data_IF_178781701032
#
_entry.id   IF_178781701032
#
_cell.length_a   1.000
_cell.length_b   1.000
_cell.length_c   1.000
_cell.angle_alpha   90.00
_cell.angle_beta   90.00
_cell.angle_gamma   90.00
#
_symmetry.space_group_name_H-M   'P 1'
#
loop_
_entity.id
_entity.type
_entity.pdbx_description
1 polymer ?
#
# COMPACT_ATOMS: atom_id res chain seq x y z
N UNK A 1 23.70 33.97 17.41
CA UNK A 1 24.16 33.21 17.98
C UNK A 1 24.59 32.07 17.00
N UNK A 2 25.56 31.16 17.19
CA UNK A 2 26.53 30.87 15.85
C UNK A 2 26.15 29.36 16.23
N UNK A 3 25.42 28.77 14.77
CA UNK A 3 25.13 27.82 14.37
C UNK A 3 26.24 26.48 14.85
N UNK A 4 26.02 25.38 15.48
CA UNK A 4 27.52 24.73 15.75
C UNK A 4 27.20 23.53 14.93
N UNK A 5 27.90 22.58 14.69
CA UNK A 5 27.42 21.31 14.08
C UNK A 5 27.08 20.59 14.91
N UNK A 6 27.23 20.53 15.92
CA UNK A 6 26.64 19.26 17.32
C UNK A 6 25.16 19.77 16.93
N UNK A 7 24.90 21.25 16.95
CA UNK A 7 23.32 21.57 16.92
C UNK A 7 22.60 21.62 15.50
N UNK A 8 23.00 21.39 14.38
CA UNK A 8 23.17 20.65 12.87
C UNK A 8 22.49 18.90 13.44
N UNK A 9 23.42 18.33 13.63
CA UNK A 9 23.17 16.69 13.94
C UNK A 9 21.79 16.66 15.02
N UNK A 10 22.06 17.24 15.92
CA UNK A 10 20.74 16.89 17.41
C UNK A 10 19.70 17.13 16.68
N UNK A 11 19.30 18.41 15.81
CA UNK A 11 17.79 18.46 15.17
C UNK A 11 17.85 17.91 13.81
N UNK A 12 18.44 17.00 12.94
CA UNK A 12 18.93 16.51 12.19
C UNK A 12 18.39 14.76 12.62
N UNK A 13 18.86 14.59 13.33
CA UNK A 13 18.49 13.02 14.48
C UNK A 13 16.90 13.09 14.65
N UNK A 14 16.97 14.27 15.65
CA UNK A 14 14.91 14.09 16.35
C UNK A 14 14.32 14.72 14.98
N UNK A 15 14.31 15.10 13.85
CA UNK A 15 13.47 15.85 13.08
C UNK A 15 13.56 14.69 11.94
N UNK A 16 14.79 13.49 11.49
CA UNK A 16 14.88 12.76 10.28
C UNK A 16 15.41 13.44 8.80
N UNK A 17 15.51 14.99 8.56
CA UNK A 17 15.81 15.67 7.57
C UNK A 17 17.40 15.73 7.30
N UNK A 18 17.26 16.04 6.26
CA UNK A 18 19.09 16.48 5.70
C UNK A 18 19.21 16.96 6.35
N UNK A 19 20.80 17.54 6.54
CA UNK A 19 21.77 18.14 6.84
C UNK A 19 21.59 19.25 6.37
N UNK A 20 21.57 19.76 5.42
CA UNK A 20 21.59 21.11 4.84
C UNK A 20 20.27 21.93 5.24
N UNK A 21 18.95 21.22 5.27
CA UNK A 21 17.95 21.70 5.99
C UNK A 21 17.59 21.59 7.33
N UNK A 22 18.19 20.83 8.23
CA UNK A 22 18.58 21.09 10.07
C UNK A 22 19.05 22.66 9.98
N UNK A 23 20.64 22.95 8.89
CA UNK A 23 21.20 23.68 9.08
C UNK A 23 20.78 24.72 8.68
N UNK A 24 19.40 25.23 7.61
CA UNK A 24 18.74 26.14 7.03
C UNK A 24 17.82 26.41 8.32
N UNK A 25 17.07 25.55 8.39
CA UNK A 25 16.33 25.67 9.68
C UNK A 25 16.55 26.15 10.87
N UNK A 26 17.74 26.12 11.71
CA UNK A 26 18.47 26.33 12.77
C UNK A 26 18.83 28.31 12.12
N UNK A 27 19.31 28.46 10.79
CA UNK A 27 19.94 29.71 11.09
C UNK A 27 18.57 30.90 10.62
N UNK A 28 17.77 30.22 10.16
CA UNK A 28 16.17 30.99 9.94
C UNK A 28 15.80 31.09 10.90
N UNK A 29 16.17 30.33 12.33
CA UNK A 29 15.11 30.43 13.37
C UNK A 29 15.83 31.03 14.61
N UNK A 30 17.49 31.52 14.44
CA UNK A 30 18.23 32.03 15.05
C UNK A 30 18.99 31.00 16.39
N UNK A 31 18.91 29.85 15.64
CA UNK A 31 19.35 28.40 16.60
C UNK A 31 18.39 28.13 17.70
N UNK A 32 17.15 28.15 17.66
CA UNK A 32 16.52 28.47 18.45
C UNK A 32 15.62 26.72 17.57
N UNK A 33 15.81 25.43 18.86
CA UNK A 33 15.01 24.47 18.68
C UNK A 33 13.99 24.19 18.08
N UNK A 34 13.32 24.55 19.12
CA UNK A 34 11.65 24.12 18.37
C UNK A 34 11.40 25.01 17.52
N UNK A 35 11.39 26.35 17.37
CA UNK A 35 10.88 27.08 16.24
C UNK A 35 11.73 26.37 14.95
N UNK A 36 12.58 25.79 15.18
CA UNK A 36 13.59 25.27 13.78
C UNK A 36 12.63 23.59 13.41
N UNK A 37 11.93 23.17 14.45
CA UNK A 37 11.38 21.99 14.56
C UNK A 37 9.99 22.42 13.64
N UNK A 38 9.24 23.43 14.16
CA UNK A 38 8.05 23.38 13.78
C UNK A 38 8.14 24.35 12.43
N UNK A 39 9.69 25.19 11.89
CA UNK A 39 9.76 25.27 10.65
C UNK A 39 10.19 24.57 9.56
N UNK A 40 10.61 23.20 9.95
CA UNK A 40 10.83 21.59 8.96
C UNK A 40 9.40 21.85 9.04
N UNK A 41 8.60 21.16 9.92
CA UNK A 41 7.18 20.80 9.55
C UNK A 41 6.53 21.34 8.95
N UNK A 42 6.03 22.43 8.60
CA UNK A 42 5.88 23.49 7.54
C UNK A 42 6.14 23.42 6.78
N UNK A 43 7.59 23.46 6.17
CA UNK A 43 8.27 22.97 4.20
C UNK A 43 8.19 21.25 4.45
N UNK A 44 8.12 21.12 5.48
CA UNK A 44 7.33 19.45 5.16
C UNK A 44 6.31 19.05 4.50
N UNK A 45 5.11 19.62 4.93
CA UNK A 45 4.10 19.80 4.76
C UNK A 45 3.87 20.88 2.74
N UNK A 46 4.62 21.83 3.03
CA UNK A 46 4.79 22.19 1.32
C UNK A 46 5.25 21.43 0.65
N UNK A 47 6.45 20.74 0.45
CA UNK A 47 7.19 19.60 -0.06
C UNK A 47 6.12 18.58 -0.18
N UNK A 48 5.52 18.47 0.56
CA UNK A 48 4.77 16.94 0.07
C UNK A 48 3.42 17.32 -0.39
N UNK A 49 3.33 18.53 -0.31
CA UNK A 49 2.07 18.99 -1.30
C UNK A 49 2.10 19.29 -2.91
N UNK A 50 3.87 20.05 -2.56
CA UNK A 50 4.13 19.45 -4.32
C UNK A 50 4.48 18.38 -4.77
N UNK A 51 4.54 17.62 -3.91
CA UNK A 51 4.91 16.28 -5.11
C UNK A 51 3.66 15.03 -4.67
N UNK A 52 2.68 15.39 -4.61
CA UNK A 52 1.16 14.81 -3.88
C UNK A 52 0.65 14.48 -5.58
N UNK A 53 1.14 14.92 -6.81
CA UNK A 53 0.52 15.41 -7.78
C UNK A 53 1.32 14.36 -8.52
N UNK A 54 2.60 13.90 -8.08
CA UNK A 54 3.33 12.71 -8.93
C UNK A 54 2.25 11.47 -8.66
N UNK A 55 3.05 10.69 -9.98
CA UNK A 55 2.58 9.09 -10.06
C UNK A 55 3.67 8.01 -9.40
N UNK A 56 2.80 7.93 -8.18
CA UNK A 56 3.57 6.80 -7.17
C UNK A 56 2.99 5.28 -7.40
N UNK A 57 3.96 5.06 -8.60
CA UNK A 57 3.50 3.36 -9.32
C UNK A 57 3.93 2.54 -8.53
N UNK A 58 4.76 2.66 -8.30
CA UNK A 58 5.81 1.85 -7.22
C UNK A 58 5.53 1.24 -5.83
N UNK A 59 5.81 0.59 -4.91
CA UNK A 59 5.64 0.58 -3.89
C UNK A 59 5.45 -0.82 -3.02
N UNK A 60 4.98 -1.42 -2.08
CA UNK A 60 5.21 -3.08 -1.59
C UNK A 60 3.61 -2.71 -1.07
N UNK A 61 2.72 -3.65 -0.47
CA UNK A 61 1.40 -4.61 0.03
C UNK A 61 2.69 -4.88 1.40
N UNK A 62 1.97 -4.93 2.21
CA UNK A 62 2.69 -5.27 4.00
C UNK A 62 1.14 -5.96 4.52
N UNK A 63 1.28 -7.22 4.87
CA UNK A 63 0.52 -7.78 5.42
C UNK A 63 0.42 -7.83 6.92
N UNK A 64 -0.68 -7.37 8.51
CA UNK A 64 -0.70 -8.41 9.67
C UNK A 64 -1.70 -9.23 9.58
N UNK A 65 -0.83 -10.20 10.44
CA UNK A 65 -2.15 -11.29 10.48
C UNK A 65 -1.96 -11.26 12.23
N UNK A 66 -3.15 -11.80 12.68
CA UNK A 66 -3.58 -12.17 13.77
C UNK A 66 -4.42 -13.27 13.71
N UNK A 67 -4.90 -13.84 15.19
CA UNK A 67 -5.96 -15.33 15.53
C UNK A 67 -6.60 -14.97 13.87
N UNK A 68 -7.57 -13.85 14.08
CA UNK A 68 -8.64 -13.76 13.49
C UNK A 68 -8.82 -12.90 12.37
N UNK A 69 -7.77 -12.14 11.68
CA UNK A 69 -8.17 -10.93 11.29
C UNK A 69 -6.38 -10.72 10.49
N UNK A 70 -6.41 -10.74 9.35
CA UNK A 70 -5.05 -9.60 8.82
C UNK A 70 -5.92 -8.69 7.94
N UNK A 71 -4.88 -7.00 8.14
CA UNK A 71 -4.41 -6.59 7.43
C UNK A 71 -3.93 -6.04 6.86
N UNK A 72 -4.09 -5.87 5.21
CA UNK A 72 -3.36 -5.25 4.57
C UNK A 72 -3.47 -3.98 3.95
N UNK A 73 -1.72 -3.25 3.88
CA UNK A 73 -1.83 -1.96 3.48
C UNK A 73 -1.01 -1.78 2.55
N UNK A 74 -1.27 -0.66 1.41
CA UNK A 74 -0.61 -1.02 0.35
C UNK A 74 -0.04 0.52 0.20
N UNK A 75 1.45 0.59 0.49
CA UNK A 75 1.86 1.78 0.78
C UNK A 75 2.81 2.27 -0.46
N UNK A 76 2.89 3.24 -1.49
CA UNK A 76 2.93 3.45 -2.42
C UNK A 76 4.58 4.58 -2.66
N UNK A 77 5.41 4.49 -3.34
CA UNK A 77 6.16 4.96 -4.01
C UNK A 77 6.72 5.81 -4.92
N UNK A 78 6.91 6.79 -6.08
CA UNK A 78 7.51 6.53 -7.35
C UNK A 78 8.63 5.70 -7.65
N UNK A 79 9.12 5.04 -7.25
CA UNK A 79 10.58 4.52 -7.43
C UNK A 79 10.74 3.32 -6.80
N UNK A 80 11.02 2.38 -7.36
CA UNK A 80 11.25 0.84 -6.72
C UNK A 80 13.08 1.01 -5.96
N UNK A 81 13.59 1.16 -6.40
CA UNK A 81 14.85 2.26 -4.99
C UNK A 81 14.52 2.10 -3.61
N UNK A 82 13.31 3.48 -4.05
CA UNK A 82 12.33 3.57 -2.15
C UNK A 82 11.53 2.06 -1.83
N UNK A 83 11.03 1.90 -2.78
CA UNK A 83 10.24 0.32 -2.03
C UNK A 83 11.06 -0.49 -1.53
N UNK A 84 12.73 -0.71 -2.25
CA UNK A 84 13.32 -1.25 -1.50
C UNK A 84 14.46 -0.94 -0.40
N UNK A 85 13.85 0.52 -0.26
CA UNK A 85 15.05 0.93 1.26
C UNK A 85 14.18 0.77 2.51
N UNK A 86 15.35 0.07 3.30
CA UNK A 86 14.65 -0.40 5.01
C UNK A 86 14.07 0.50 5.09
N UNK A 87 14.41 1.95 5.61
CA UNK A 87 13.29 2.93 5.64
C UNK A 87 12.13 2.89 5.36
N UNK A 88 11.80 2.79 4.56
CA UNK A 88 10.28 2.61 3.88
C UNK A 88 9.59 1.42 3.94
N UNK A 89 10.33 0.43 3.86
CA UNK A 89 9.53 -0.74 4.78
C UNK A 89 9.57 -0.76 6.37
N UNK A 90 10.94 0.01 7.18
CA UNK A 90 10.63 0.08 8.06
C UNK A 90 9.06 0.87 9.32
N UNK A 91 8.90 1.78 7.54
CA UNK A 91 7.59 2.71 8.06
C UNK A 91 6.47 1.97 8.11
N UNK A 92 6.27 0.82 6.78
CA UNK A 92 5.18 0.10 6.47
C UNK A 92 4.99 -0.78 7.91
N UNK A 93 6.14 -1.60 8.19
CA UNK A 93 6.44 -2.18 9.53
C UNK A 93 5.25 -1.61 10.42
N UNK A 94 5.93 -0.49 10.93
CA UNK A 94 5.46 0.67 12.39
C UNK A 94 4.31 0.78 11.93
N UNK A 95 3.82 1.04 11.14
CA UNK A 95 2.19 1.27 10.45
C UNK A 95 1.16 -0.11 11.05
N UNK A 96 1.70 -0.97 10.39
CA UNK A 96 1.26 -2.35 10.44
C UNK A 96 0.95 -2.93 12.05
N UNK A 97 1.92 -2.53 12.49
CA UNK A 97 2.04 -3.16 13.90
C UNK A 97 1.23 -2.11 14.86
N UNK A 98 0.74 -0.99 14.47
CA UNK A 98 -0.53 -0.11 14.84
C UNK A 98 -1.58 -0.44 14.54
N UNK A 99 -2.01 -1.42 13.46
CA UNK A 99 -2.68 -0.89 12.64
C UNK A 99 -4.16 -2.26 13.68
N UNK A 100 -3.70 -2.70 14.53
CA UNK A 100 -4.91 -3.71 15.13
C UNK A 100 -6.41 -2.86 15.42
N UNK A 101 -7.35 -3.71 15.68
CA UNK A 101 -8.49 -3.23 15.42
C UNK A 101 -8.85 -1.61 14.92
N UNK A 102 -7.69 -1.52 13.54
CA UNK A 102 -8.77 -0.58 12.21
C UNK A 102 -9.10 -1.20 11.20
N UNK A 103 -10.48 -0.55 10.67
CA UNK A 103 -11.24 -1.15 10.12
C UNK A 103 -11.68 -0.69 8.75
N UNK A 104 -10.54 1.04 8.67
CA UNK A 104 -10.82 2.02 7.62
C UNK A 104 -9.15 2.34 7.19
N UNK A 105 -9.09 3.02 5.73
CA UNK A 105 -7.44 3.69 5.48
C UNK A 105 -7.58 5.32 6.75
N UNK A 106 -9.04 5.59 6.93
CA UNK A 106 -9.03 6.86 7.68
C UNK A 106 -8.49 6.55 9.03
N UNK A 107 -9.01 5.44 9.72
CA UNK A 107 -8.56 5.05 10.81
C UNK A 107 -7.39 4.33 11.21
N UNK A 108 -6.59 4.16 10.13
CA UNK A 108 -4.95 4.26 9.70
C UNK A 108 -4.08 5.45 9.66
N UNK A 109 -4.56 6.07 8.60
CA UNK A 109 -4.02 7.69 8.96
C UNK A 109 -4.24 8.42 9.91
N UNK A 110 -5.21 8.03 10.65
CA UNK A 110 -5.40 8.78 12.28
C UNK A 110 -4.77 8.40 13.17
N UNK A 111 -4.09 7.08 12.80
CA UNK A 111 -3.35 6.21 14.48
C UNK A 111 -2.40 7.27 14.72
N UNK A 112 -2.53 7.07 15.80
CA UNK A 112 -1.13 7.43 17.01
C UNK A 112 0.02 6.75 17.27
N UNK A 113 1.19 7.37 16.42
CA UNK A 113 2.26 6.42 16.46
C UNK A 113 3.61 7.28 17.44
N UNK A 114 3.81 7.09 18.32
CA UNK A 114 5.26 8.26 18.97
C UNK A 114 4.63 9.66 19.34
N UNK A 115 2.98 9.98 19.68
CA UNK A 115 3.02 11.18 19.04
C UNK A 115 2.86 12.09 18.04
N UNK A 116 2.65 11.56 16.93
CA UNK A 116 2.48 11.58 15.54
C UNK A 116 1.62 10.55 14.88
N UNK A 117 0.69 11.52 13.98
CA UNK A 117 0.03 10.06 13.21
C UNK A 117 0.55 9.96 12.11
N UNK A 118 0.01 9.19 11.50
CA UNK A 118 0.80 8.05 10.73
C UNK A 118 0.42 9.14 9.13
N UNK A 119 -0.39 10.26 9.15
CA UNK A 119 -0.42 11.20 7.76
C UNK A 119 0.93 11.92 7.76
N UNK A 120 0.92 12.46 9.60
CA UNK A 120 2.28 13.46 9.59
C UNK A 120 3.92 12.11 9.21
N UNK A 121 3.68 10.98 9.32
CA UNK A 121 4.63 10.28 9.67
C UNK A 121 4.90 10.53 7.80
N UNK A 122 3.86 9.68 7.31
CA UNK A 122 4.09 9.86 5.70
C UNK A 122 4.52 11.50 5.04
N UNK A 123 4.30 12.28 5.60
CA UNK A 123 5.04 13.61 5.36
C UNK A 123 6.48 13.84 5.58
N UNK A 124 6.45 13.70 6.50
CA UNK A 124 7.83 13.45 6.81
C UNK A 124 8.59 12.88 6.37
N UNK A 125 7.83 11.43 5.95
CA UNK A 125 9.23 10.73 4.64
C UNK A 125 9.09 11.26 3.20
N UNK A 126 8.10 11.54 2.76
CA UNK A 126 7.93 12.37 1.57
C UNK A 126 9.13 13.90 1.86
N UNK A 127 9.32 14.49 3.02
CA UNK A 127 10.15 15.04 3.47
C UNK A 127 11.49 14.62 2.96
N UNK A 128 11.94 13.53 3.37
CA UNK A 128 13.42 12.95 4.09
C UNK A 128 13.72 12.21 2.49
N UNK A 129 12.84 11.44 2.43
CA UNK A 129 13.45 10.19 0.95
C UNK A 129 12.71 11.69 -0.25
N UNK A 130 12.16 12.17 -0.41
CA UNK A 130 12.16 12.84 -1.76
C UNK A 130 11.52 12.51 -2.33
N UNK A 131 10.38 11.48 -2.36
CA UNK A 131 9.53 10.99 -3.24
C UNK A 131 8.20 11.71 -2.80
N UNK A 132 7.02 11.21 -3.78
CA UNK A 132 5.63 11.10 -3.31
C UNK A 132 5.45 9.54 -2.68
N UNK A 133 4.98 9.69 -1.42
CA UNK A 133 4.46 8.88 -0.10
C UNK A 133 3.38 8.90 0.07
N UNK A 134 2.42 7.56 0.08
CA UNK A 134 1.18 7.53 0.28
C UNK A 134 0.55 6.73 1.08
N UNK A 135 -0.31 5.81 1.45
CA UNK A 135 -0.86 4.53 1.94
C UNK A 135 -2.02 4.61 0.54
N UNK A 136 -2.41 4.35 0.11
CA UNK A 136 -3.55 4.19 -1.27
C UNK A 136 -4.70 3.41 -1.06
N UNK A 137 -4.42 2.17 -0.16
CA UNK A 137 -5.44 1.58 0.44
C UNK A 137 -5.34 0.79 1.33
N UNK A 138 -6.18 -0.06 2.36
CA UNK A 138 -6.32 -1.09 3.06
C UNK A 138 -7.47 -2.29 2.33
N UNK A 139 -7.23 -3.08 3.26
CA UNK A 139 -8.12 -4.02 3.41
C UNK A 139 -7.84 -4.94 4.65
N UNK A 140 -9.21 -5.41 5.02
CA UNK A 140 -9.33 -6.00 6.37
C UNK A 140 -9.85 -7.42 6.14
N UNK A 141 -9.50 -9.03 6.00
CA UNK A 141 -10.54 -9.95 6.36
C UNK A 141 -10.31 -10.57 7.80
N UNK A 142 -11.48 -10.91 8.03
CA UNK A 142 -11.97 -11.29 9.44
C UNK A 142 -12.30 -13.01 9.18
N UNK A 143 -12.09 -13.68 10.00
CA UNK A 143 -12.34 -15.39 10.22
C UNK A 143 -11.39 -15.88 10.97
N UNK A 144 -11.68 -17.18 11.21
CA UNK A 144 -10.98 -18.11 12.18
C UNK A 144 -9.75 -18.93 11.54
N UNK A 145 -9.74 -18.89 9.92
CA UNK A 145 -9.07 -19.85 9.24
C UNK A 145 -8.23 -18.85 8.45
N UNK A 146 -7.23 -18.14 8.60
CA UNK A 146 -6.60 -17.20 7.36
C UNK A 146 -5.51 -17.71 7.25
N UNK A 147 -5.11 -17.88 5.66
CA UNK A 147 -4.12 -18.25 5.09
C UNK A 147 -3.64 -16.89 4.19
N UNK A 148 -2.19 -16.54 3.87
CA UNK A 148 -2.02 -15.71 2.91
C UNK A 148 -0.91 -15.97 2.56
N UNK A 149 -0.48 -15.03 1.04
CA UNK A 149 0.80 -15.38 0.09
C UNK A 149 1.64 -14.11 -0.10
N UNK A 150 2.69 -14.00 -0.13
CA UNK A 150 3.25 -12.84 -0.30
C UNK A 150 3.97 -12.96 -1.50
N UNK A 151 3.92 -12.48 -2.57
CA UNK A 151 4.50 -12.56 -3.58
C UNK A 151 5.47 -11.59 -4.07
N UNK A 152 6.88 -11.75 -4.58
CA UNK A 152 8.04 -10.83 -5.08
C UNK A 152 8.34 -9.94 -3.71
N UNK A 153 8.67 -10.98 -2.53
CA UNK A 153 8.62 -10.30 -1.04
C UNK A 153 10.19 -9.85 -1.12
N UNK A 154 10.29 -9.11 -0.17
CA UNK A 154 10.84 -8.31 0.20
C UNK A 154 11.20 -9.09 1.93
N UNK A 155 10.29 -9.21 2.66
CA UNK A 155 10.66 -9.77 3.69
C UNK A 155 9.17 -10.58 3.77
N UNK A 156 9.32 -11.35 5.15
CA UNK A 156 7.74 -12.39 5.48
C UNK A 156 6.46 -12.01 5.22
N UNK A 157 6.56 -10.52 5.38
CA UNK A 157 4.91 -10.34 5.68
C UNK A 157 5.04 -8.74 4.53
N UNK A 158 5.73 -8.41 3.61
CA UNK A 158 5.86 -7.13 2.90
C UNK A 158 6.44 -7.86 1.48
N UNK A 159 5.53 -7.21 0.00
CA UNK A 159 5.59 -7.40 -1.24
C UNK A 159 5.11 -6.99 -2.08
N UNK A 160 5.03 -7.35 -3.26
CA UNK A 160 4.69 -6.77 -4.91
C UNK A 160 3.00 -7.06 -4.52
N UNK A 161 3.07 -8.72 -4.38
CA UNK A 161 1.72 -9.06 -4.40
C UNK A 161 1.00 -9.75 -3.08
N UNK A 162 -0.09 -9.60 -2.07
CA UNK A 162 0.06 -9.89 -0.64
C UNK A 162 -1.71 -10.62 -1.50
N UNK A 163 -2.07 -11.32 -0.83
CA UNK A 163 -3.43 -11.99 -1.20
C UNK A 163 -3.47 -12.71 0.94
N UNK A 164 -4.41 -12.78 1.20
CA UNK A 164 -4.97 -13.15 2.22
C UNK A 164 -6.85 -14.26 1.89
N UNK A 165 -6.71 -15.43 2.50
CA UNK A 165 -7.76 -16.42 2.18
C UNK A 165 -8.20 -16.32 4.03
N UNK A 166 -9.70 -16.55 3.77
CA UNK A 166 -10.46 -16.86 5.07
C UNK A 166 -11.13 -18.44 4.73
N UNK A 167 -11.16 -19.31 5.60
CA UNK A 167 -11.74 -20.43 5.07
C UNK A 167 -12.52 -20.53 6.28
N UNK A 168 -13.80 -21.77 5.89
CA UNK A 168 -14.60 -22.58 7.02
C UNK A 168 -14.05 -23.26 7.27
N UNK A 169 -13.23 -23.97 7.06
CA UNK A 169 -12.53 -25.47 7.67
C UNK A 169 -11.05 -24.86 8.13
N UNK A 170 -10.57 -25.43 9.19
CA UNK A 170 -9.31 -25.43 9.76
C UNK A 170 -8.66 -26.19 8.66
N UNK A 171 -7.81 -25.51 7.48
CA UNK A 171 -6.58 -26.16 6.79
C UNK A 171 -5.93 -24.82 6.15
N UNK A 172 -5.14 -24.27 6.87
CA UNK A 172 -4.24 -23.36 6.64
C UNK A 172 -3.01 -23.37 5.58
N UNK A 173 -3.12 -25.19 5.24
CA UNK A 173 -2.16 -25.25 3.84
C UNK A 173 -2.67 -25.15 2.83
N UNK A 174 -4.33 -25.45 2.80
CA UNK A 174 -5.30 -24.76 1.84
C UNK A 174 -5.43 -23.32 1.70
N UNK A 175 -5.43 -22.78 2.33
CA UNK A 175 -5.33 -21.26 2.49
C UNK A 175 -4.21 -21.06 1.74
N UNK A 176 -3.24 -21.35 1.97
CA UNK A 176 -2.05 -20.48 1.49
C UNK A 176 -2.10 -21.10 0.09
N UNK A 177 -2.33 -21.99 -0.50
CA UNK A 177 -2.76 -22.64 -1.84
C UNK A 177 -3.23 -22.04 -2.75
N UNK A 178 -4.53 -21.85 -1.82
CA UNK A 178 -5.33 -20.79 -2.51
C UNK A 178 -5.15 -19.50 -2.75
N UNK A 179 -3.98 -18.96 -1.60
CA UNK A 179 -3.36 -17.48 -2.08
C UNK A 179 -2.89 -17.30 -2.48
N UNK A 180 -1.95 -18.23 -2.87
CA UNK A 180 -0.64 -18.70 -3.95
C UNK A 180 -1.56 -18.72 -5.57
N UNK A 181 -2.52 -19.38 -5.71
CA UNK A 181 -3.13 -19.19 -6.83
C UNK A 181 -3.90 -18.38 -7.46
N UNK A 182 -4.80 -17.43 -6.87
CA UNK A 182 -5.45 -16.20 -6.59
C UNK A 182 -4.26 -14.99 -6.81
N UNK A 183 -3.10 -15.39 -6.26
CA UNK A 183 -1.74 -14.21 -7.13
C UNK A 183 -1.27 -14.44 -8.07
N UNK A 184 -1.94 -15.93 -8.99
CA UNK A 184 -0.99 -16.34 -10.09
C UNK A 184 -2.21 -15.80 -11.38
N UNK A 185 -3.23 -16.00 -10.61
CA UNK A 185 -4.59 -15.72 -11.32
C UNK A 185 -5.35 -14.58 -11.50
N UNK A 186 -5.25 -13.76 -10.22
CA UNK A 186 -5.84 -12.55 -10.26
C UNK A 186 -7.18 -12.72 -10.86
N UNK A 187 -8.34 -13.07 -10.08
CA UNK A 187 -9.53 -13.46 -10.36
C UNK A 187 -10.34 -11.58 -10.10
N UNK A 188 -11.25 -11.53 -10.74
CA UNK A 188 -11.67 -9.94 -10.82
C UNK A 188 -13.06 -10.23 -9.22
N UNK A 189 -13.57 -11.54 -9.02
CA UNK A 189 -14.56 -11.89 -7.74
C UNK A 189 -14.12 -13.42 -7.66
N UNK A 190 -14.88 -13.46 -6.31
CA UNK A 190 -14.73 -14.68 -5.33
C UNK A 190 -15.68 -15.91 -5.91
N UNK A 191 -16.63 -15.16 -6.80
CA UNK A 191 -18.08 -15.61 -7.60
C UNK A 191 -18.69 -15.13 -8.72
N UNK A 192 -19.42 -15.81 -9.49
CA UNK A 192 -20.12 -14.96 -11.11
C UNK A 192 -20.88 -13.98 -10.31
N UNK A 193 -21.48 -14.38 -9.19
CA UNK A 193 -22.51 -13.45 -9.11
C UNK A 193 -21.88 -12.33 -8.36
N UNK A 194 -20.77 -11.76 -8.35
CA UNK A 194 -19.88 -10.34 -7.71
C UNK A 194 -19.42 -10.25 -8.82
N UNK A 195 -19.37 -10.85 -10.29
CA UNK A 195 -18.92 -10.17 -11.51
C UNK A 195 -19.95 -8.61 -11.82
N UNK A 196 -19.39 -7.84 -11.86
CA UNK A 196 -19.96 -6.79 -13.06
C UNK A 196 -20.76 -6.98 -14.08
N UNK A 197 -22.07 -6.94 -14.12
CA UNK A 197 -22.88 -7.44 -15.13
C UNK A 197 -22.13 -6.58 -16.43
N UNK A 198 -21.63 -5.56 -16.71
CA UNK A 198 -20.65 -4.86 -17.79
C UNK A 198 -19.90 -5.41 -18.12
N UNK A 199 -18.65 -6.05 -17.05
CA UNK A 199 -17.76 -6.98 -17.70
C UNK A 199 -18.07 -8.16 -18.65
N UNK A 200 -19.35 -9.31 -17.95
CA UNK A 200 -20.12 -9.99 -18.19
C UNK A 200 -20.65 -10.03 -19.60
N UNK A 201 -21.05 -8.84 -19.97
CA UNK A 201 -21.24 -8.50 -21.06
C UNK A 201 -20.48 -7.96 -22.17
N UNK A 202 -19.34 -7.37 -21.55
CA UNK A 202 -18.25 -6.98 -22.95
C UNK A 202 -17.58 -8.30 -23.13
N UNK A 203 -17.57 -9.55 -22.22
CA UNK A 203 -16.84 -11.04 -22.15
C UNK A 203 -17.41 -11.40 -23.26
N UNK A 204 -18.85 -11.38 -22.73
CA UNK A 204 -20.05 -12.20 -23.82
C UNK A 204 -19.70 -11.79 -25.73
N UNK A 205 -20.15 -10.50 -25.70
CA UNK A 205 -19.85 -9.88 -27.32
C UNK A 205 -18.28 -10.00 -27.61
N UNK A 206 -17.43 -9.88 -26.98
CA UNK A 206 -16.05 -10.22 -27.59
C UNK A 206 -15.60 -11.60 -27.79
N UNK A 207 -16.43 -12.61 -27.09
CA UNK A 207 -16.67 -14.47 -26.88
C UNK A 207 -17.81 -14.23 -28.67
N UNK A 208 -18.65 -13.65 -28.82
CA UNK A 208 -19.62 -13.58 -29.87
C UNK A 208 -18.59 -13.17 -30.81
N UNK A 209 -18.09 -12.28 -31.39
CA UNK A 209 -17.65 -11.77 -32.29
C UNK A 209 -16.49 -12.75 -32.56
N UNK A 210 -15.56 -13.09 -32.20
CA UNK A 210 -14.71 -13.89 -32.01
C UNK A 210 -15.06 -15.27 -33.08
N UNK A 211 -16.20 -16.13 -32.36
CA UNK A 211 -17.04 -17.15 -33.27
C UNK A 211 -17.68 -16.97 -34.64
N UNK A 212 -18.46 -15.75 -34.27
CA UNK A 212 -18.76 -15.57 -35.48
C UNK A 212 -18.07 -15.52 -36.72
N UNK A 213 -16.86 -15.13 -36.74
CA UNK A 213 -15.73 -15.75 -37.86
C UNK A 213 -15.61 -16.96 -38.35
N UNK A 214 -16.39 -17.74 -37.26
CA UNK A 214 -15.84 -19.31 -37.55
C UNK A 214 -16.74 -19.68 -38.30
N UNK A 215 -17.72 -18.93 -38.50
CA UNK A 215 -18.70 -19.55 -39.94
C UNK A 215 -19.77 -20.77 -40.00
N UNK A 216 -20.25 -20.52 -38.36
CA UNK A 216 -21.37 -21.24 -37.69
C UNK A 216 -22.40 -21.05 -37.63
N UNK A 217 -23.69 -21.72 -38.03
CA UNK A 217 -24.98 -21.38 -37.41
C UNK A 217 -25.15 -20.55 -36.43
N UNK A 218 -26.31 -19.18 -36.29
CA UNK A 218 -26.22 -18.26 -34.88
C UNK A 218 -26.38 -19.22 -33.79
N UNK A 219 -27.58 -20.60 -33.91
CA UNK A 219 -27.68 -21.16 -32.67
C UNK A 219 -26.51 -22.06 -32.02
N UNK A 220 -25.49 -22.56 -33.16
CA UNK A 220 -24.09 -22.97 -32.37
C UNK A 220 -23.43 -22.06 -32.02
N UNK A 221 -23.56 -20.67 -32.24
CA UNK A 221 -22.67 -19.69 -32.00
C UNK A 221 -22.79 -19.35 -30.37
N UNK A 222 -24.05 -19.40 -29.87
CA UNK A 222 -24.61 -19.00 -28.78
C UNK A 222 -24.32 -20.03 -27.68
N UNK A 223 -24.91 -21.21 -27.92
CA UNK A 223 -23.94 -22.38 -27.51
C UNK A 223 -22.55 -22.62 -27.19
N UNK A 224 -21.70 -22.25 -28.26
CA UNK A 224 -20.32 -21.97 -27.88
C UNK A 224 -19.83 -21.03 -26.92
N UNK A 225 -20.65 -19.65 -26.84
CA UNK A 225 -20.31 -18.55 -26.22
C UNK A 225 -20.74 -18.77 -24.62
N UNK A 226 -21.82 -19.60 -24.75
CA UNK A 226 -22.58 -20.02 -23.38
C UNK A 226 -20.70 -21.11 -22.42
N UNK A 227 -20.56 -21.63 -23.33
CA UNK A 227 -19.71 -22.94 -22.93
C UNK A 227 -17.96 -21.89 -22.24
N UNK A 228 -17.94 -20.87 -23.27
CA UNK A 228 -16.73 -20.14 -23.18
C UNK A 228 -17.10 -19.20 -21.93
N UNK A 229 -17.94 -18.91 -21.25
CA UNK A 229 -18.72 -17.86 -20.17
C UNK A 229 -18.28 -19.09 -19.00
N UNK A 230 -18.33 -20.06 -18.99
CA UNK A 230 -18.58 -20.84 -18.22
C UNK A 230 -16.88 -21.09 -17.44
#
# INVERSE_FOLDING_TARGET
MAITAKMVKDLRDTTGVGMMDAKKALIENNGDFENATDWLRQKGLAKAQKKSGRIAAEGLIGIKYSNNSAILIEANCETDFVARNEEFQNMINNILDHSEGKNTLNDILNTNIEGRNVDQILIDKVSSIGENISIRRMKKISGNNIGFYVHNSVSSNLGKIVVAVSLSNNDEALAKQIAMHIAASNPVALSEKQLPDELIKREEKLYFEQVKESGKPENILENIVKGKMK
#
